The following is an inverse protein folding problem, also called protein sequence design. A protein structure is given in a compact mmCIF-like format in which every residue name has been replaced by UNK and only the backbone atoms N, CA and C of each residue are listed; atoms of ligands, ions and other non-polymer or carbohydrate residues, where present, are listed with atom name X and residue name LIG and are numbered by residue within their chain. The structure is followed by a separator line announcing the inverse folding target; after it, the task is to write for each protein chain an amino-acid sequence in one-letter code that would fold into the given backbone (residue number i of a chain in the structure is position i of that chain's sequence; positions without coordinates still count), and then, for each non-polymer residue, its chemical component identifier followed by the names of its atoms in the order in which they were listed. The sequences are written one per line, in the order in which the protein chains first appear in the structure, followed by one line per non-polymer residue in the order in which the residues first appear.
data_IF_115636749952
#
_entry.id   IF_115636749952
#
_cell.length_a   1.000
_cell.length_b   1.000
_cell.length_c   1.000
_cell.angle_alpha   90.00
_cell.angle_beta   90.00
_cell.angle_gamma   90.00
#
_symmetry.space_group_name_H-M   'P 1'
#
loop_
_entity.id
_entity.type
_entity.pdbx_description
1 polymer ?
#
# COMPACT_ATOMS: atom_id res chain seq x y z
N UNK A 1 -13.33 -8.55 -31.58
CA UNK A 1 -12.62 -8.35 -32.37
C UNK A 1 -11.15 -9.37 -32.83
N UNK A 2 -10.53 -9.47 -33.94
CA UNK A 2 -10.22 -10.72 -34.62
C UNK A 2 -8.62 -10.69 -33.83
N UNK A 3 -8.38 -9.98 -32.32
CA UNK A 3 -7.20 -10.09 -31.99
C UNK A 3 -7.53 -10.51 -30.53
N UNK A 4 -8.23 -11.09 -30.17
CA UNK A 4 -9.06 -11.25 -29.26
C UNK A 4 -9.14 -10.40 -28.03
N UNK A 5 -8.59 -9.25 -28.52
CA UNK A 5 -8.88 -8.19 -27.41
C UNK A 5 -10.12 -8.62 -26.68
N UNK A 6 -10.02 -8.11 -25.04
CA UNK A 6 -11.58 -7.47 -24.40
C UNK A 6 -10.55 -6.10 -23.72
N UNK A 7 -12.46 -6.06 -23.47
CA UNK A 7 -12.62 -4.42 -22.90
C UNK A 7 -12.46 -4.41 -21.38
N UNK A 8 -11.35 -3.62 -20.42
CA UNK A 8 -11.25 -3.84 -19.34
C UNK A 8 -11.64 -2.85 -18.86
N UNK A 9 -12.04 -2.79 -17.09
CA UNK A 9 -12.26 -1.43 -16.76
C UNK A 9 -10.92 -0.97 -16.05
N UNK A 10 -11.03 0.38 -15.56
CA UNK A 10 -10.28 0.90 -14.75
C UNK A 10 -10.24 0.88 -13.25
N UNK A 11 -11.68 0.02 -13.16
CA UNK A 11 -11.26 -0.81 -11.51
C UNK A 11 -10.50 -1.78 -11.52
N UNK A 12 -10.28 -3.05 -12.71
CA UNK A 12 -9.65 -3.64 -12.89
C UNK A 12 -7.90 -2.94 -12.63
N UNK A 13 -7.44 -2.32 -13.20
CA UNK A 13 -6.35 -1.71 -13.18
C UNK A 13 -6.07 -1.09 -11.25
N UNK A 14 -7.21 -0.46 -10.78
CA UNK A 14 -7.17 -0.05 -9.16
C UNK A 14 -6.55 -1.50 -8.68
N UNK A 15 -7.58 -2.38 -9.16
CA UNK A 15 -6.86 -4.06 -7.90
C UNK A 15 -5.73 -4.28 -8.41
N UNK A 16 -5.52 -4.29 -9.89
CA UNK A 16 -4.00 -4.90 -10.09
C UNK A 16 -3.13 -3.83 -9.44
N UNK A 17 -2.88 -2.37 -9.67
CA UNK A 17 -2.16 -1.57 -8.79
C UNK A 17 -1.79 -1.63 -7.08
N UNK A 18 -2.90 -1.80 -6.22
CA UNK A 18 -3.06 -1.97 -5.20
C UNK A 18 -2.25 -3.57 -4.57
N UNK A 19 -2.92 -4.64 -5.47
CA UNK A 19 -2.28 -5.88 -5.35
C UNK A 19 -0.67 -6.44 -5.53
N UNK A 20 -0.53 -5.15 -6.88
CA UNK A 20 1.15 -5.48 -7.14
C UNK A 20 2.03 -3.93 -6.33
N UNK A 21 1.28 -3.29 -5.36
CA UNK A 21 2.47 -2.53 -4.31
C UNK A 21 2.28 -1.27 -5.10
N UNK A 22 1.40 -0.82 -6.01
CA UNK A 22 2.11 0.53 -7.07
C UNK A 22 1.21 1.70 -6.81
N UNK A 23 1.79 2.81 -5.83
CA UNK A 23 1.18 3.80 -4.97
C UNK A 23 0.53 4.95 -6.38
N UNK A 24 -0.28 5.16 -5.68
CA UNK A 24 -1.05 6.85 -7.05
C UNK A 24 0.14 7.81 -6.05
N UNK A 25 -0.06 8.66 -6.93
CA UNK A 25 0.25 9.62 -6.63
C UNK A 25 -0.50 10.76 -6.17
N UNK A 26 -0.38 11.73 -4.90
CA UNK A 26 -1.78 12.65 -4.80
C UNK A 26 -2.91 11.72 -4.12
N UNK A 27 -3.34 10.85 -4.35
CA UNK A 27 -3.72 9.44 -2.93
C UNK A 27 -2.99 9.27 -2.01
N UNK A 28 -2.03 8.20 -1.87
CA UNK A 28 -1.58 7.21 -1.23
C UNK A 28 0.16 8.05 -0.56
N UNK A 29 0.38 9.02 -1.67
CA UNK A 29 1.69 9.56 -1.01
C UNK A 29 1.38 11.79 -1.87
N UNK A 30 2.48 12.25 -1.46
CA UNK A 30 1.84 13.38 -1.69
C UNK A 30 3.86 14.54 -1.43
N UNK A 31 3.54 15.42 -1.99
CA UNK A 31 5.06 16.17 -1.65
C UNK A 31 5.51 16.76 -0.73
N UNK A 32 4.55 16.34 0.33
CA UNK A 32 4.87 16.58 1.78
C UNK A 32 5.70 15.29 2.76
N UNK A 33 5.53 14.29 1.94
CA UNK A 33 6.37 12.71 2.43
C UNK A 33 7.64 12.90 1.70
N UNK A 34 8.62 11.86 2.26
CA UNK A 34 9.44 11.53 1.96
C UNK A 34 9.63 10.63 1.09
N UNK A 35 10.40 10.10 0.67
CA UNK A 35 10.78 8.90 -0.46
C UNK A 35 11.07 7.54 0.72
N UNK A 36 11.35 7.62 1.92
CA UNK A 36 11.27 6.79 2.94
C UNK A 36 9.88 6.62 3.36
N UNK A 37 9.28 8.13 4.03
CA UNK A 37 7.85 7.56 4.46
C UNK A 37 7.41 6.89 3.47
N UNK A 38 7.21 7.25 2.30
CA UNK A 38 6.71 6.48 1.17
C UNK A 38 7.20 4.99 1.26
N UNK A 39 7.58 4.26 1.66
CA UNK A 39 8.41 3.19 1.46
C UNK A 39 8.75 3.16 0.05
N UNK A 40 9.52 4.27 -0.42
CA UNK A 40 10.07 4.19 -1.69
C UNK A 40 11.59 4.32 -1.49
N UNK A 41 12.42 3.98 0.01
CA UNK A 41 13.38 4.24 -0.05
C UNK A 41 14.78 3.69 -0.80
N UNK A 42 14.26 2.36 -1.09
CA UNK A 42 15.16 1.42 -2.20
C UNK A 42 15.33 2.30 -3.67
N UNK A 43 14.64 3.57 -4.14
CA UNK A 43 15.08 4.08 -5.52
C UNK A 43 15.79 4.90 -5.24
N UNK A 44 16.01 5.35 -3.56
CA UNK A 44 17.17 6.43 -3.67
C UNK A 44 18.53 6.09 -3.19
N UNK A 45 19.40 6.32 -4.49
CA UNK A 45 20.85 5.95 -4.32
C UNK A 45 21.72 7.01 -3.44
N UNK A 46 21.83 7.12 -2.33
CA UNK A 46 22.39 8.06 -1.21
C UNK A 46 23.94 7.86 -1.19
N UNK A 47 24.42 6.84 -2.34
CA UNK A 47 25.86 6.80 -2.49
C UNK A 47 26.14 7.53 -3.93
N UNK A 48 25.47 7.35 -4.81
CA UNK A 48 25.50 8.41 -6.05
C UNK A 48 26.32 9.74 -5.65
N UNK A 49 26.88 10.50 -6.19
CA UNK A 49 27.14 12.15 -5.97
C UNK A 49 25.93 12.88 -5.48
N UNK A 50 26.55 14.15 -5.43
CA UNK A 50 25.46 15.26 -4.95
C UNK A 50 24.11 15.68 -5.97
N UNK A 51 22.96 15.60 -5.40
CA UNK A 51 21.81 15.65 -5.72
C UNK A 51 20.95 17.03 -4.90
N UNK A 52 19.87 17.22 -5.32
CA UNK A 52 19.18 17.87 -4.85
C UNK A 52 17.94 17.06 -4.10
N UNK A 53 18.33 17.80 -2.86
CA UNK A 53 17.59 16.93 -1.38
C UNK A 53 18.30 16.25 -0.62
N UNK A 54 19.83 15.79 -0.95
CA UNK A 54 20.48 14.72 -0.43
C UNK A 54 20.50 14.74 0.60
N UNK A 55 21.00 16.16 1.38
CA UNK A 55 21.46 16.69 2.71
C UNK A 55 19.93 16.62 4.03
N UNK A 56 18.74 16.76 2.89
CA UNK A 56 17.35 16.55 3.98
C UNK A 56 17.32 15.44 4.03
N UNK A 57 17.25 14.49 2.79
CA UNK A 57 17.32 13.03 3.11
C UNK A 57 18.54 12.30 4.31
N UNK A 58 19.32 12.96 3.77
CA UNK A 58 20.76 12.24 5.07
C UNK A 58 19.87 12.64 6.70
N UNK A 59 18.73 13.66 6.62
CA UNK A 59 18.34 13.95 8.24
C UNK A 59 17.15 13.21 8.31
N UNK A 60 16.50 12.79 7.38
CA UNK A 60 15.23 12.18 7.19
C UNK A 60 14.80 11.15 7.71
N UNK A 61 14.15 10.46 9.06
CA UNK A 61 13.66 9.55 9.31
C UNK A 61 13.07 8.51 8.22
N UNK A 62 14.09 7.59 7.91
CA UNK A 62 14.20 6.31 6.82
C UNK A 62 13.00 5.52 7.62
N UNK A 63 11.82 5.17 8.45
CA UNK A 63 10.84 4.05 8.61
C UNK A 63 9.69 4.90 7.71
N UNK A 64 9.48 3.83 6.92
CA UNK A 64 7.70 4.45 6.80
C UNK A 64 6.62 4.53 7.49
N UNK A 65 5.41 5.22 6.65
CA UNK A 65 4.40 5.13 7.41
C UNK A 65 3.21 5.31 6.46
N UNK A 66 3.78 4.32 5.58
CA UNK A 66 3.02 3.87 4.00
C UNK A 66 3.13 2.19 4.56
N UNK A 67 2.37 1.71 4.75
CA UNK A 67 2.15 0.31 4.72
C UNK A 67 1.42 -0.58 3.99
N UNK A 68 1.00 -1.75 3.80
CA UNK A 68 -0.09 -2.61 3.89
C UNK A 68 -1.43 -3.07 4.83
N UNK A 69 -2.36 -2.96 4.09
CA UNK A 69 -3.51 -3.42 5.16
C UNK A 69 -4.19 -4.59 4.67
N UNK A 70 -4.63 -5.70 5.46
CA UNK A 70 -5.47 -6.90 4.85
C UNK A 70 -6.40 -6.86 6.14
N UNK A 71 -7.70 -7.43 5.60
CA UNK A 71 -8.71 -7.39 6.09
C UNK A 71 -9.83 -8.66 5.64
N UNK A 72 -10.07 -9.56 6.30
CA UNK A 72 -10.77 -10.65 6.16
C UNK A 72 -12.73 -10.71 5.69
N UNK A 73 -12.72 -9.58 6.99
CA UNK A 73 -14.67 -9.62 6.81
C UNK A 73 -14.95 -7.99 6.41
N UNK A 74 -14.09 -7.00 6.07
CA UNK A 74 -14.22 -5.98 4.97
C UNK A 74 -13.27 -5.32 3.95
N UNK A 75 -13.91 -4.64 3.02
CA UNK A 75 -13.42 -3.98 2.17
C UNK A 75 -12.78 -2.21 2.39
N UNK A 76 -11.77 -2.39 2.68
CA UNK A 76 -10.88 -1.10 3.23
C UNK A 76 -11.26 0.32 2.26
N UNK A 77 -11.73 1.18 2.66
CA UNK A 77 -11.77 2.34 1.66
C UNK A 77 -11.22 3.82 2.19
N UNK A 78 -11.09 4.25 1.53
CA UNK A 78 -10.42 5.73 1.42
C UNK A 78 -10.58 6.39 2.69
N UNK A 79 -10.42 6.98 3.82
CA UNK A 79 -11.04 7.95 4.66
C UNK A 79 -11.14 6.99 5.95
N UNK A 80 -11.47 5.60 5.71
CA UNK A 80 -11.28 4.42 6.82
C UNK A 80 -10.15 4.67 7.91
N UNK A 81 -10.57 4.62 9.06
CA UNK A 81 -9.75 4.89 10.03
C UNK A 81 -9.16 3.36 10.95
N UNK A 82 -7.54 3.88 11.21
CA UNK A 82 -6.67 2.66 11.75
C UNK A 82 -6.52 2.95 13.38
N UNK A 83 -7.06 1.64 14.44
CA UNK A 83 -7.02 1.76 15.40
C UNK A 83 -5.66 0.68 16.01
N UNK A 84 -4.88 0.78 16.94
CA UNK A 84 -4.23 0.45 17.83
C UNK A 84 -5.04 0.66 19.10
N UNK A 85 -6.04 -0.80 19.40
CA UNK A 85 -6.56 -0.78 20.79
C UNK A 85 -7.57 0.41 20.41
N UNK A 86 -7.38 1.51 21.46
CA UNK A 86 -8.55 2.79 20.89
C UNK A 86 -8.24 3.99 20.44
N UNK A 87 -6.75 3.94 20.33
CA UNK A 87 -6.31 5.22 19.89
C UNK A 87 -6.14 5.10 17.98
N UNK A 88 -6.51 6.23 17.28
CA UNK A 88 -6.94 6.16 15.84
C UNK A 88 -4.88 6.61 15.49
N UNK A 89 -4.60 5.33 14.69
CA UNK A 89 -3.58 5.76 14.65
C UNK A 89 -2.77 5.98 12.98
N UNK A 90 -4.18 5.68 12.38
CA UNK A 90 -3.77 6.51 10.76
C UNK A 90 -5.26 6.09 10.09
N UNK A 91 -5.07 6.04 8.53
CA UNK A 91 -6.06 5.35 7.77
C UNK A 91 -5.89 4.90 6.55
N UNK A 92 -7.04 4.85 5.98
CA UNK A 92 -6.69 3.90 4.50
C UNK A 92 -6.48 5.42 3.23
N UNK A 93 -5.72 5.32 2.69
CA UNK A 93 -5.64 6.09 1.39
C UNK A 93 -6.69 5.84 0.24
N UNK A 94 -6.10 4.26 0.06
CA UNK A 94 -6.77 3.57 -1.09
C UNK A 94 -6.82 1.97 -0.61
N UNK A 95 -8.32 1.41 -0.76
CA UNK A 95 -8.69 -0.02 -0.35
C UNK A 95 -9.35 -0.57 -1.75
N UNK A 96 -9.29 -2.03 -1.90
CA UNK A 96 -10.27 -2.48 -2.52
C UNK A 96 -10.40 -3.90 -2.34
N UNK A 97 -11.91 -5.07 -2.88
CA UNK A 97 -11.78 -6.15 -2.58
C UNK A 97 -10.55 -6.70 -4.04
N UNK A 98 -9.71 -7.61 -3.00
CA UNK A 98 -8.85 -8.50 -4.04
C UNK A 98 -9.41 -9.52 -4.91
N UNK A 99 -9.97 -9.86 -5.71
CA UNK A 99 -9.97 -11.20 -6.26
C UNK A 99 -9.01 -12.65 -6.27
N UNK A 100 -7.89 -11.81 -6.19
CA UNK A 100 -6.53 -12.72 -6.43
C UNK A 100 -6.22 -13.56 -5.20
N UNK A 101 -6.71 -12.63 -3.80
CA UNK A 101 -6.20 -12.50 -2.59
C UNK A 101 -7.72 -13.61 -1.82
N UNK A 102 -8.56 -12.93 -2.36
CA UNK A 102 -9.95 -13.67 -1.04
C UNK A 102 -10.49 -12.40 -0.32
N UNK A 103 -9.43 -11.36 -0.07
CA UNK A 103 -9.96 -10.00 0.95
C UNK A 103 -9.86 -8.97 0.50
N UNK A 104 -10.25 -8.42 1.35
CA UNK A 104 -9.81 -6.77 1.50
C UNK A 104 -8.57 -6.31 1.56
N UNK A 105 -7.97 -5.48 0.55
CA UNK A 105 -6.46 -4.97 0.99
C UNK A 105 -6.30 -3.51 0.72
N UNK A 106 -5.88 -2.99 1.03
CA UNK A 106 -5.34 -0.97 1.06
C UNK A 106 -4.07 -0.57 1.69
N UNK A 107 -3.93 0.89 1.32
CA UNK A 107 -2.55 1.18 1.82
C UNK A 107 -3.40 1.81 2.86
N UNK A 108 -2.34 1.58 4.01
CA UNK A 108 -2.52 2.28 5.45
C UNK A 108 -1.20 3.28 5.59
N UNK A 109 -2.07 4.70 5.39
CA UNK A 109 -0.96 6.07 5.88
C UNK A 109 -1.23 5.84 7.73
N UNK A 110 0.28 5.79 8.58
CA UNK A 110 0.21 6.23 9.49
C UNK A 110 0.27 7.83 9.95
N UNK A 111 0.11 8.05 11.52
CA UNK A 111 0.53 9.50 11.78
C UNK A 111 1.87 9.78 12.09
N UNK A 112 2.49 8.38 12.24
CA UNK A 112 4.05 8.83 12.87
C UNK A 112 4.21 6.80 12.33
N UNK A 113 6.10 7.39 11.90
CA UNK A 113 6.36 5.97 11.75
C UNK A 113 6.57 4.92 12.68
N UNK A 114 6.74 3.64 12.68
CA UNK A 114 6.22 2.84 13.64
C UNK A 114 6.95 1.36 13.25
N UNK A 115 6.81 0.19 14.26
CA UNK A 115 6.80 -1.19 13.86
C UNK A 115 5.49 -1.62 13.69
N UNK A 116 4.83 -1.33 12.75
CA UNK A 116 3.87 -1.76 12.41
C UNK A 116 3.45 -3.02 11.37
N UNK A 117 4.02 -4.14 11.01
CA UNK A 117 4.20 -4.80 10.25
C UNK A 117 3.72 -5.88 11.33
N UNK A 118 2.83 -6.93 10.91
CA UNK A 118 2.53 -7.90 11.40
C UNK A 118 1.28 -7.78 12.99
N UNK A 119 1.49 -6.22 13.00
CA UNK A 119 0.15 -6.13 14.30
C UNK A 119 -1.01 -6.15 13.75
N UNK A 120 -1.95 -6.39 14.74
CA UNK A 120 -3.38 -6.74 15.09
C UNK A 120 -3.71 -5.76 15.21
N UNK A 121 -4.91 -5.19 14.23
CA UNK A 121 -5.17 -3.61 14.50
C UNK A 121 -6.81 -3.68 14.35
N UNK A 122 -7.85 -2.87 14.27
CA UNK A 122 -9.16 -2.18 13.90
C UNK A 122 -9.16 -1.49 12.87
N UNK A 123 -9.45 -1.63 11.86
CA UNK A 123 -10.24 -0.83 10.73
C UNK A 123 -11.73 -0.45 10.92
N UNK A 124 -11.58 0.83 11.09
CA UNK A 124 -13.28 1.46 11.31
C UNK A 124 -13.66 2.09 10.05
N UNK A 125 -14.92 1.33 9.40
CA UNK A 125 -15.22 1.77 7.99
C UNK A 125 -15.98 3.21 8.54
N UNK A 126 -16.64 3.81 7.18
CA UNK A 126 -17.56 5.50 7.55
C UNK A 126 -19.07 5.23 8.18
N UNK A 127 -19.47 3.96 8.12
CA UNK A 127 -20.68 3.10 8.64
C UNK A 127 -20.53 3.14 10.25
N UNK A 128 -18.74 3.35 10.25
CA UNK A 128 -18.90 3.07 11.42
C UNK A 128 -18.65 1.82 12.51
N UNK A 129 -18.55 0.75 11.20
CA UNK A 129 -18.47 -0.71 11.65
C UNK A 129 -16.86 -0.55 12.20
N UNK A 130 -16.43 -1.89 12.86
CA UNK A 130 -14.91 -2.26 13.41
C UNK A 130 -14.94 -3.71 12.35
N UNK A 131 -13.73 -3.81 12.48
CA UNK A 131 -13.51 -5.09 11.38
C UNK A 131 -12.03 -5.32 12.17
N UNK A 132 -11.66 -6.50 12.51
CA UNK A 132 -10.00 -6.90 12.51
C UNK A 132 -9.31 -6.44 11.33
N UNK A 133 -8.34 -6.26 11.40
CA UNK A 133 -7.36 -6.02 10.42
C UNK A 133 -5.68 -6.55 10.81
N UNK A 134 -4.95 -6.65 9.81
CA UNK A 134 -3.37 -6.91 9.93
C UNK A 134 -2.51 -5.84 9.13
N UNK A 135 -1.97 -5.43 9.78
CA UNK A 135 -1.08 -4.44 9.15
C UNK A 135 0.25 -5.39 8.25
N UNK A 136 0.62 -5.39 7.21
CA UNK A 136 1.21 -6.14 6.24
C UNK A 136 2.42 -5.33 5.36
N UNK A 137 4.01 -5.83 5.26
CA UNK A 137 4.64 -5.42 3.48
C UNK A 137 3.91 -5.05 2.81
N UNK A 138 4.17 -4.58 1.69
CA UNK A 138 4.06 -4.73 0.08
C UNK A 138 4.86 -4.95 -0.76
N UNK A 139 4.22 -5.27 -1.96
CA UNK A 139 3.77 -5.61 -2.35
C UNK A 139 2.31 -7.05 -1.50
N UNK A 140 1.74 -6.82 -2.35
CA UNK A 140 0.85 -8.01 -1.76
C UNK A 140 0.53 -9.19 -2.40
N UNK A 141 0.48 -8.79 -3.20
CA UNK A 141 1.16 -10.23 -4.57
C UNK A 141 2.00 -10.37 -5.46
N UNK A 142 2.60 -11.05 -6.01
CA UNK A 142 3.66 -11.18 -6.61
C UNK A 142 5.04 -10.33 -6.11
N UNK A 143 5.55 -10.58 -5.05
CA UNK A 143 6.27 -9.40 -3.94
C UNK A 143 8.22 -9.93 -4.53
N UNK A 144 8.20 -11.18 -5.64
CA UNK A 144 9.33 -11.15 -6.07
C UNK A 144 9.65 -10.83 -7.65
N UNK A 145 8.23 -10.32 -7.83
CA UNK A 145 8.21 -10.06 -8.90
C UNK A 145 8.34 -11.19 -10.66
N UNK A 146 7.97 -12.18 -10.04
CA UNK A 146 8.01 -13.69 -10.39
C UNK A 146 6.92 -13.87 -11.98
N UNK A 147 5.88 -13.33 -11.69
CA UNK A 147 5.32 -13.25 -12.70
C UNK A 147 5.40 -12.23 -14.33
N UNK A 148 5.58 -10.87 -13.57
CA UNK A 148 6.41 -9.97 -14.73
C UNK A 148 7.39 -10.25 -14.96
N UNK A 149 8.44 -10.83 -14.73
CA UNK A 149 9.34 -11.23 -15.12
C UNK A 149 9.50 -12.68 -15.94
N UNK A 150 8.09 -13.24 -16.21
CA UNK A 150 7.69 -14.29 -16.52
C UNK A 150 8.55 -15.74 -16.48
N UNK A 151 8.91 -15.54 -15.00
CA UNK A 151 9.25 -16.52 -14.69
C UNK A 151 7.99 -17.73 -13.92
N UNK A 152 7.60 -17.18 -13.18
CA UNK A 152 6.04 -17.55 -12.96
C UNK A 152 4.99 -17.46 -13.85
N UNK A 153 4.82 -18.20 -14.84
CA UNK A 153 3.48 -17.92 -15.92
C UNK A 153 1.96 -18.94 -15.42
N UNK A 154 1.72 -19.25 -14.23
CA UNK A 154 0.57 -19.33 -13.73
C UNK A 154 -0.05 -17.76 -13.79
N UNK A 155 -1.42 -17.86 -14.62
CA UNK A 155 -1.97 -17.03 -14.36
C UNK A 155 -3.45 -17.08 -13.44
N UNK A 156 -3.33 -15.99 -12.59
CA UNK A 156 -4.44 -16.95 -11.09
C UNK A 156 -5.67 -16.15 -11.93
#
# INVERSE_FOLDING_TARGET
DPLGMEFSSTRAMTIRRIEGGILGNTTDMDTKMTPFEAGLGNFVDMEKGDFIGRSALQEADRRTILMGLTCSTATPTSGSLIFDGKDPVGHITAGVSSPTLGLGIGYARFNTPGEWPDRAMTLQLSDGSRHACTIVETPFFDRDHQIVRGIDRSIP
#
